data_IF_315140778785
#
_entry.id   IF_315140778785
#
_cell.length_a   1.000
_cell.length_b   1.000
_cell.length_c   1.000
_cell.angle_alpha   90.00
_cell.angle_beta   90.00
_cell.angle_gamma   90.00
#
_symmetry.space_group_name_H-M   'P 1'
#
loop_
_entity.id
_entity.type
_entity.pdbx_description
1 polymer ?
#
# COMPACT_ATOMS: atom_id res chain seq x y z
N UNK A 1 -24.73 -16.14 16.32
CA UNK A 1 -24.04 -16.62 14.68
C UNK A 1 -24.50 -15.62 14.10
N UNK A 2 -23.49 -14.51 13.42
CA UNK A 2 -24.07 -13.85 12.43
C UNK A 2 -22.48 -14.46 11.59
N UNK A 3 -23.08 -14.72 10.03
CA UNK A 3 -23.25 -15.42 9.22
C UNK A 3 -21.52 -14.54 8.60
N UNK A 4 -20.95 -14.95 7.95
CA UNK A 4 -19.48 -14.65 7.42
C UNK A 4 -19.97 -13.18 6.44
N UNK A 5 -21.08 -12.87 5.66
CA UNK A 5 -21.57 -11.95 4.76
C UNK A 5 -21.50 -11.04 5.80
N UNK A 6 -22.25 -10.72 6.98
CA UNK A 6 -22.28 -9.75 8.43
C UNK A 6 -20.73 -9.07 8.55
N UNK A 7 -19.51 -9.49 8.31
CA UNK A 7 -18.55 -9.01 8.44
C UNK A 7 -18.21 -8.59 7.37
N UNK A 8 -18.03 -8.76 6.81
CA UNK A 8 -17.58 -8.34 4.88
C UNK A 8 -18.71 -6.85 4.80
N UNK A 9 -19.35 -6.36 5.30
CA UNK A 9 -20.82 -5.27 4.91
C UNK A 9 -19.36 -4.02 5.53
N UNK A 10 -18.93 -3.88 6.49
CA UNK A 10 -18.44 -2.54 6.85
C UNK A 10 -16.95 -2.39 5.87
N UNK A 11 -16.81 -3.30 5.32
CA UNK A 11 -15.08 -3.05 4.40
C UNK A 11 -15.30 -3.08 3.09
N UNK A 12 -16.53 -2.84 2.52
CA UNK A 12 -16.70 -2.79 1.09
C UNK A 12 -16.09 -1.15 0.64
N UNK A 13 -16.47 -0.52 1.58
CA UNK A 13 -15.78 1.24 1.05
C UNK A 13 -14.47 0.48 0.86
N UNK A 14 -13.80 -0.17 0.83
CA UNK A 14 -12.43 -0.50 0.77
C UNK A 14 -12.25 -0.96 -0.59
N UNK A 15 -12.70 -1.49 -1.10
CA UNK A 15 -13.28 -1.73 -2.45
C UNK A 15 -13.09 -0.49 -3.74
N UNK A 16 -13.46 0.66 -3.16
CA UNK A 16 -13.09 2.65 -3.67
C UNK A 16 -11.45 2.60 -2.91
N UNK A 17 -11.17 2.16 -2.13
CA UNK A 17 -10.13 2.69 -2.04
C UNK A 17 -8.83 1.80 -2.41
N UNK A 18 -9.18 0.54 -3.19
CA UNK A 18 -8.22 -0.32 -4.02
C UNK A 18 -8.79 0.18 -5.56
N UNK A 19 -9.74 0.69 -5.87
CA UNK A 19 -9.98 0.61 -7.17
C UNK A 19 -9.30 2.52 -7.48
N UNK A 20 -9.12 3.54 -6.61
CA UNK A 20 -8.50 4.60 -6.42
C UNK A 20 -7.43 4.36 -6.63
N UNK A 21 -6.64 4.02 -5.71
CA UNK A 21 -5.10 3.36 -5.49
C UNK A 21 -4.52 2.53 -7.11
N UNK A 22 -5.19 1.82 -7.64
CA UNK A 22 -5.23 1.40 -8.93
C UNK A 22 -4.96 2.53 -10.13
N UNK A 23 -6.12 3.20 -9.86
CA UNK A 23 -5.99 4.02 -10.64
C UNK A 23 -4.76 5.26 -10.45
N UNK A 24 -4.77 5.58 -10.05
CA UNK A 24 -3.59 6.23 -8.89
C UNK A 24 -2.02 5.51 -9.55
N UNK A 25 -1.69 4.73 -9.87
CA UNK A 25 -0.96 3.44 -10.06
C UNK A 25 -0.91 3.80 -11.67
N UNK A 26 -2.09 3.90 -12.07
CA UNK A 26 -1.65 3.77 -13.67
C UNK A 26 -1.71 5.16 -14.35
N UNK A 27 -2.14 5.88 -13.40
CA UNK A 27 -1.80 7.77 -13.87
C UNK A 27 0.10 7.87 -13.49
N UNK A 28 0.34 7.25 -12.40
CA UNK A 28 1.80 7.45 -12.29
C UNK A 28 2.63 5.95 -13.55
N UNK A 29 2.40 5.23 -13.73
CA UNK A 29 2.77 4.48 -15.27
C UNK A 29 2.91 5.36 -16.52
N UNK A 30 1.16 6.01 -16.70
CA UNK A 30 1.23 6.56 -18.06
C UNK A 30 2.44 8.17 -18.00
N UNK A 31 2.35 8.86 -16.23
CA UNK A 31 2.69 9.77 -16.68
C UNK A 31 4.92 9.25 -16.72
N UNK A 32 5.07 8.31 -16.12
CA UNK A 32 6.55 8.11 -16.55
C UNK A 32 6.81 7.28 -17.57
N UNK A 33 6.07 6.76 -18.71
CA UNK A 33 6.13 6.41 -20.06
C UNK A 33 6.16 7.80 -20.78
N UNK A 34 4.86 8.53 -20.71
CA UNK A 34 5.06 9.91 -21.16
C UNK A 34 6.35 10.85 -21.56
N UNK A 35 6.99 10.69 -20.25
CA UNK A 35 8.70 11.15 -20.25
C UNK A 35 9.58 10.70 -20.84
N UNK A 36 9.29 9.51 -21.41
CA UNK A 36 10.15 8.47 -22.69
C UNK A 36 10.37 9.30 -23.78
N UNK A 37 8.91 9.46 -24.19
CA UNK A 37 8.66 10.30 -25.66
C UNK A 37 8.46 11.68 -26.11
N UNK A 38 8.42 12.25 -24.49
CA UNK A 38 8.41 13.66 -24.44
C UNK A 38 9.28 14.35 -25.49
N UNK A 39 8.68 15.31 -25.66
CA UNK A 39 8.72 16.81 -27.22
C UNK A 39 8.28 17.58 -26.57
N UNK A 40 9.05 18.64 -26.39
CA UNK A 40 8.86 19.95 -25.65
C UNK A 40 8.05 20.79 -27.00
N UNK A 41 7.92 20.42 -28.42
CA UNK A 41 7.71 20.88 -29.61
C UNK A 41 6.03 20.22 -29.44
N UNK A 42 5.66 19.05 -28.59
CA UNK A 42 4.21 18.65 -28.51
C UNK A 42 4.09 19.17 -27.37
N UNK A 43 4.53 20.10 -26.86
CA UNK A 43 3.57 20.85 -25.23
C UNK A 43 2.92 21.74 -25.97
N UNK A 44 1.58 21.68 -25.16
CA UNK A 44 0.27 22.97 -25.62
C UNK A 44 0.61 24.05 -24.81
N UNK A 45 0.76 25.32 -25.14
CA UNK A 45 0.09 26.24 -24.12
C UNK A 45 -1.35 27.11 -24.52
N UNK A 46 -1.69 27.66 -23.62
CA UNK A 46 -3.20 28.29 -24.13
C UNK A 46 -2.94 29.36 -24.95
N UNK A 47 -2.08 30.26 -24.63
CA UNK A 47 -1.73 31.10 -25.34
C UNK A 47 -0.37 31.06 -25.81
N UNK A 48 -0.11 31.66 -27.25
CA UNK A 48 1.41 31.50 -27.96
C UNK A 48 2.63 32.46 -27.61
N UNK A 49 2.03 33.51 -27.22
CA UNK A 49 2.87 34.62 -25.86
C UNK A 49 3.77 33.64 -24.96
N UNK A 50 3.37 33.06 -24.24
CA UNK A 50 3.61 31.95 -23.37
C UNK A 50 4.60 30.93 -23.84
N UNK A 51 3.69 30.62 -24.93
CA UNK A 51 4.95 29.74 -25.43
C UNK A 51 6.36 29.87 -25.91
N UNK A 52 6.11 31.22 -26.00
CA UNK A 52 7.16 32.13 -26.96
C UNK A 52 8.16 32.56 -25.60
N UNK A 53 7.44 32.88 -24.32
CA UNK A 53 8.37 33.61 -22.90
C UNK A 53 8.97 32.09 -22.62
N UNK A 54 8.22 30.85 -22.87
CA UNK A 54 8.91 29.74 -21.71
C UNK A 54 9.90 28.99 -22.77
N UNK A 55 10.09 29.00 -23.92
CA UNK A 55 10.56 28.60 -24.63
C UNK A 55 12.20 29.22 -24.91
N UNK A 56 11.98 30.05 -24.69
CA UNK A 56 13.10 31.51 -24.30
C UNK A 56 13.94 31.23 -23.31
N UNK A 57 12.79 30.97 -22.28
CA UNK A 57 13.68 30.71 -20.98
C UNK A 57 14.21 29.33 -21.04
N UNK A 58 13.31 28.18 -21.32
CA UNK A 58 14.12 26.67 -21.77
C UNK A 58 15.69 26.82 -22.10
N UNK A 59 15.30 27.81 -23.71
CA UNK A 59 16.70 28.19 -24.43
C UNK A 59 18.02 28.79 -23.39
N UNK A 60 17.37 29.71 -22.68
CA UNK A 60 18.39 30.67 -22.27
C UNK A 60 19.36 29.74 -20.48
N UNK A 61 18.27 28.45 -20.47
CA UNK A 61 18.82 27.86 -19.31
C UNK A 61 19.32 26.35 -20.09
N UNK A 62 18.86 26.49 -20.68
CA UNK A 62 19.72 24.47 -21.62
C UNK A 62 20.74 24.65 -22.81
N UNK A 63 20.51 26.15 -23.50
CA UNK A 63 21.06 26.24 -24.76
C UNK A 63 20.21 25.93 -25.73
N UNK A 64 19.47 24.97 -25.73
CA UNK A 64 18.23 24.53 -27.05
C UNK A 64 17.27 23.85 -26.12
N UNK A 65 15.83 23.57 -27.00
CA UNK A 65 15.11 22.85 -26.84
C UNK A 65 14.94 21.58 -26.82
N UNK A 66 15.94 20.76 -27.89
CA UNK A 66 16.58 19.25 -27.42
C UNK A 66 17.61 18.97 -26.63
N UNK A 67 18.31 19.94 -25.89
CA UNK A 67 19.05 19.88 -24.68
C UNK A 67 18.30 20.05 -23.53
N UNK A 68 17.10 20.40 -23.71
CA UNK A 68 15.85 20.26 -22.30
C UNK A 68 14.98 19.22 -22.50
N UNK A 69 14.80 18.82 -24.07
CA UNK A 69 14.11 18.28 -23.83
C UNK A 69 14.39 16.24 -23.65
N UNK A 70 15.89 16.42 -23.87
CA UNK A 70 17.44 15.23 -23.22
C UNK A 70 17.27 15.31 -21.87
N UNK A 71 17.66 16.49 -21.03
CA UNK A 71 17.15 16.50 -20.07
C UNK A 71 15.70 15.65 -19.32
N UNK A 72 14.89 16.07 -20.27
CA UNK A 72 13.65 15.65 -19.73
C UNK A 72 13.27 13.98 -19.83
N UNK A 73 13.85 13.62 -20.31
CA UNK A 73 13.91 12.44 -20.81
C UNK A 73 15.23 11.30 -19.88
N UNK A 74 16.24 12.02 -19.63
CA UNK A 74 17.39 11.46 -18.97
C UNK A 74 17.28 11.77 -17.09
N UNK A 75 17.26 13.11 -16.95
CA UNK A 75 17.64 12.63 -15.59
C UNK A 75 16.60 13.31 -14.69
N UNK A 76 15.50 14.02 -14.89
CA UNK A 76 13.87 14.30 -14.46
C UNK A 76 13.03 12.70 -14.70
N UNK A 77 13.36 11.96 -16.18
CA UNK A 77 12.83 10.58 -15.82
C UNK A 77 13.43 9.68 -14.96
N UNK A 78 14.67 9.63 -14.55
CA UNK A 78 15.15 8.91 -14.04
C UNK A 78 14.53 9.02 -12.35
N UNK A 79 15.00 10.59 -12.28
CA UNK A 79 14.24 10.85 -10.74
C UNK A 79 12.97 10.62 -9.98
N UNK A 80 12.50 10.90 -11.25
CA UNK A 80 10.65 10.60 -11.13
C UNK A 80 10.48 9.06 -11.28
N UNK A 81 11.14 8.61 -12.09
CA UNK A 81 11.06 6.60 -12.17
C UNK A 81 11.39 6.41 -10.11
N UNK A 82 12.53 7.14 -9.45
CA UNK A 82 13.12 6.33 -8.35
C UNK A 82 11.86 6.91 -7.64
N UNK A 83 11.25 8.47 -7.78
CA UNK A 83 10.14 8.38 -6.42
C UNK A 83 9.12 7.72 -7.18
N UNK A 84 8.39 6.90 -8.24
CA UNK A 84 6.97 6.42 -8.50
C UNK A 84 7.65 5.00 -8.22
N UNK A 85 9.06 4.37 -8.07
CA UNK A 85 8.57 3.31 -7.39
C UNK A 85 8.96 3.40 -5.50
N UNK A 86 8.07 4.65 -4.76
CA UNK A 86 7.67 4.69 -3.82
C UNK A 86 6.57 3.51 -3.29
N UNK A 87 7.18 2.70 -2.42
CA UNK A 87 6.57 1.93 -1.85
C UNK A 87 5.89 2.60 -0.64
N UNK A 88 4.74 1.60 -0.18
CA UNK A 88 3.90 2.38 0.86
C UNK A 88 4.57 2.99 1.94
N UNK A 89 4.95 4.21 2.63
CA UNK A 89 5.73 4.40 3.66
C UNK A 89 5.56 3.97 4.98
N UNK A 90 6.36 3.11 5.67
CA UNK A 90 5.85 2.76 7.20
C UNK A 90 5.28 3.89 8.00
N UNK A 91 5.06 4.96 8.28
CA UNK A 91 4.51 5.67 8.56
C UNK A 91 2.93 5.99 8.43
N UNK A 92 2.87 5.61 7.19
CA UNK A 92 1.30 5.41 6.60
C UNK A 92 0.53 4.14 6.83
N UNK A 93 0.93 2.92 6.57
CA UNK A 93 1.03 1.71 7.26
C UNK A 93 0.85 1.87 8.89
N UNK A 94 1.53 2.18 9.45
CA UNK A 94 1.43 2.23 11.76
C UNK A 94 0.04 3.05 11.25
N UNK A 95 -0.50 4.07 10.85
CA UNK A 95 -1.97 5.32 10.88
C UNK A 95 -2.94 4.17 10.24
N UNK A 96 -2.98 3.10 9.57
CA UNK A 96 -3.91 2.27 9.26
C UNK A 96 -3.83 0.90 10.52
N UNK A 97 -3.11 0.48 10.77
CA UNK A 97 -2.78 -0.27 11.91
C UNK A 97 -3.17 0.36 13.63
N UNK A 98 -3.03 1.77 13.71
CA UNK A 98 -3.04 2.40 15.01
C UNK A 98 -4.87 1.80 15.05
N UNK A 99 -5.64 2.08 14.47
CA UNK A 99 -7.10 1.72 15.05
C UNK A 99 -6.96 0.51 15.64
N UNK A 100 -6.96 -1.02 14.74
CA UNK A 100 -6.17 -2.10 15.05
C UNK A 100 -5.83 -2.32 16.60
N UNK A 101 -4.44 -1.75 16.69
CA UNK A 101 -3.89 -1.68 17.55
C UNK A 101 -4.41 -1.51 18.91
N UNK A 102 -5.16 0.05 18.68
CA UNK A 102 -6.20 0.94 19.99
C UNK A 102 -7.01 -0.31 20.50
N UNK A 103 -7.26 -1.23 19.49
CA UNK A 103 -8.29 -2.54 19.89
C UNK A 103 -7.85 -3.48 20.64
N UNK A 104 -6.85 -3.61 19.85
CA UNK A 104 -6.03 -4.52 21.21
C UNK A 104 -5.80 -4.65 22.04
N UNK A 105 -5.38 -2.96 22.50
CA UNK A 105 -4.71 -3.02 24.07
C UNK A 105 -6.25 -2.77 24.67
N UNK A 106 -7.26 -2.15 24.15
CA UNK A 106 -8.65 -1.91 24.98
C UNK A 106 -8.82 -3.28 25.65
N UNK A 107 -8.72 -4.30 24.71
CA UNK A 107 -9.25 -5.92 25.24
C UNK A 107 -7.84 -6.22 26.11
N UNK A 108 -6.40 -6.11 25.96
CA UNK A 108 -5.51 -6.47 26.79
C UNK A 108 -6.00 -5.61 28.73
N UNK A 109 -6.25 -4.46 28.22
CA UNK A 109 -6.49 -3.64 29.28
C UNK A 109 -8.24 -4.33 30.21
N UNK A 110 -9.18 -4.87 29.36
CA UNK A 110 -10.33 -5.43 29.68
C UNK A 110 -9.55 -6.40 30.36
N UNK A 111 -8.74 -7.36 30.39
CA UNK A 111 -8.18 -8.75 30.37
C UNK A 111 -7.89 -8.14 32.02
N UNK A 112 -7.10 -7.67 32.32
CA UNK A 112 -5.95 -7.12 33.17
C UNK A 112 -7.55 -6.86 34.17
N UNK A 113 -8.14 -5.43 34.02
CA UNK A 113 -9.17 -5.51 34.80
C UNK A 113 -9.92 -6.49 35.70
N UNK A 114 -10.09 -7.79 34.57
CA UNK A 114 -11.00 -9.10 35.06
C UNK A 114 -10.08 -9.94 35.62
N UNK A 115 -8.60 -10.04 35.75
CA UNK A 115 -7.82 -10.91 36.87
C UNK A 115 -7.60 -11.81 35.63
N UNK A 116 -7.37 -11.78 34.55
CA UNK A 116 -6.98 -12.88 33.63
C UNK A 116 -5.72 -13.33 34.42
N UNK A 117 -5.30 -14.64 33.75
CA UNK A 117 -3.68 -15.38 33.99
C UNK A 117 -2.93 -15.02 33.15
N UNK A 118 -1.92 -14.35 33.66
CA UNK A 118 -0.92 -13.87 32.91
C UNK A 118 -0.50 -14.44 31.45
N UNK A 119 -0.36 -15.97 31.38
CA UNK A 119 -0.56 -16.29 30.40
C UNK A 119 -1.71 -16.12 29.23
N UNK A 120 -2.80 -16.07 29.80
CA UNK A 120 -3.66 -16.15 28.43
C UNK A 120 -3.45 -14.09 28.47
N UNK A 121 -2.73 -12.68 29.32
CA UNK A 121 -2.70 -11.42 28.68
C UNK A 121 -1.57 -11.60 27.78
N UNK A 122 -0.56 -12.54 28.03
CA UNK A 122 0.65 -12.71 27.00
C UNK A 122 0.14 -13.22 25.77
N UNK A 123 -0.77 -14.09 25.42
CA UNK A 123 -1.46 -14.77 24.49
C UNK A 123 -1.85 -13.73 23.60
N UNK A 124 -2.72 -12.78 24.59
CA UNK A 124 -3.45 -11.91 23.55
C UNK A 124 -2.88 -10.86 23.44
N UNK A 125 -1.95 -10.40 23.75
CA UNK A 125 -0.91 -9.43 23.40
C UNK A 125 -0.30 -9.57 22.19
N UNK A 126 0.60 -10.55 22.40
CA UNK A 126 1.51 -11.67 21.06
C UNK A 126 0.49 -11.85 19.84
N UNK A 127 -0.65 -12.38 20.04
CA UNK A 127 -1.09 -13.27 18.62
C UNK A 127 -1.73 -12.00 17.97
N UNK A 128 -3.09 -11.27 18.78
CA UNK A 128 -4.05 -10.65 18.25
C UNK A 128 -2.81 -8.99 18.34
N UNK A 129 -2.22 -8.57 19.28
CA UNK A 129 -1.71 -7.27 19.27
C UNK A 129 -0.48 -7.44 18.36
N UNK A 130 0.67 -7.97 18.43
CA UNK A 130 1.85 -7.96 17.50
C UNK A 130 1.50 -8.61 16.66
N UNK A 131 0.95 -9.78 16.46
CA UNK A 131 0.77 -10.83 15.06
C UNK A 131 0.09 -10.61 14.14
N UNK A 132 -1.54 -9.82 14.81
CA UNK A 132 -2.83 -9.54 13.88
C UNK A 132 -3.16 -7.96 13.52
N UNK A 133 -3.27 -7.54 14.96
CA UNK A 133 -3.30 -5.77 14.69
C UNK A 133 -2.40 -5.17 14.14
N UNK A 134 -0.84 -5.31 14.18
CA UNK A 134 0.19 -4.54 13.76
C UNK A 134 0.76 -5.31 12.85
N UNK A 135 1.34 -6.66 12.84
CA UNK A 135 1.88 -7.29 11.66
C UNK A 135 1.16 -7.49 10.73
N UNK A 136 0.36 -8.48 10.69
CA UNK A 136 -0.82 -8.94 9.85
C UNK A 136 -1.60 -8.02 9.06
N UNK A 137 -1.68 -6.34 9.45
CA UNK A 137 -2.20 -5.58 8.61
C UNK A 137 -1.35 -4.84 8.19
N UNK A 138 0.14 -4.52 8.32
CA UNK A 138 0.99 -4.13 7.86
C UNK A 138 1.07 -5.07 6.48
N UNK A 139 1.54 -6.30 6.91
CA UNK A 139 1.66 -6.75 5.26
C UNK A 139 0.46 -6.93 4.07
N UNK A 140 -0.53 -6.82 4.93
CA UNK A 140 -1.90 -6.67 3.92
C UNK A 140 -2.20 -5.38 3.23
N UNK A 141 -1.65 -4.23 4.26
CA UNK A 141 -2.26 -3.03 3.46
C UNK A 141 -0.60 -2.93 2.15
N UNK A 142 0.81 -3.50 2.33
CA UNK A 142 1.87 -3.46 1.70
C UNK A 142 1.58 -4.50 0.46
N UNK A 143 0.98 -5.55 0.74
CA UNK A 143 0.74 -6.89 -0.59
C UNK A 143 -0.46 -6.14 -1.26
N UNK A 144 -1.38 -5.42 -0.86
CA UNK A 144 -2.46 -4.64 -1.96
C UNK A 144 -1.70 -3.77 -2.08
N UNK A 145 -0.95 -2.67 -2.02
CA UNK A 145 -0.65 -1.55 -2.53
C UNK A 145 0.75 -2.29 -4.00
N UNK A 146 0.90 -3.44 -3.39
CA UNK A 146 2.12 -3.94 -4.63
C UNK A 146 1.21 -4.67 -5.90
N UNK A 147 -0.21 -5.20 -5.07
CA UNK A 147 -1.17 -5.86 -6.32
C UNK A 147 -1.72 -4.92 -7.24
N UNK A 148 -1.64 -3.63 -6.65
CA UNK A 148 -2.52 -2.67 -7.18
C UNK A 148 -1.68 -2.39 -7.95
N UNK A 149 -0.02 -1.96 -8.07
CA UNK A 149 0.81 -1.20 -9.10
C UNK A 149 1.04 -2.28 -10.14
N UNK A 150 1.03 -3.57 -9.72
CA UNK A 150 1.23 -4.78 -10.56
C UNK A 150 -0.14 -4.89 -11.37
N UNK A 151 -1.42 -4.76 -10.92
CA UNK A 151 -2.14 -4.82 -12.23
C UNK A 151 -3.22 -3.42 -12.42
N UNK A 152 -2.28 -2.24 -12.04
CA UNK A 152 -2.71 -1.39 -12.83
C UNK A 152 -3.01 -0.36 -14.22
N UNK A 153 -2.51 -1.73 -14.79
CA UNK A 153 -2.94 -1.82 -16.24
C UNK A 153 -3.87 -1.61 -16.64
N UNK A 154 -4.55 -0.64 -17.45
CA UNK A 154 -6.01 -0.67 -18.08
C UNK A 154 -6.84 -1.94 -18.41
N UNK A 155 -7.27 -2.28 -18.34
CA UNK A 155 -8.71 -3.54 -18.95
C UNK A 155 -8.72 -3.12 -20.27
N UNK A 156 -8.87 -4.46 -21.02
CA UNK A 156 -9.71 -3.69 -22.38
C UNK A 156 -11.28 -3.24 -22.39
N UNK A 157 -11.45 -3.79 -21.16
CA UNK A 157 -13.13 -3.68 -21.19
C UNK A 157 -13.27 -2.46 -19.51
N UNK A 158 -14.55 -1.84 -19.41
CA UNK A 158 -14.56 -1.95 -17.90
C UNK A 158 -14.92 -2.60 -17.16
N UNK A 159 -15.59 -3.59 -17.28
CA UNK A 159 -15.69 -4.76 -16.69
C UNK A 159 -14.58 -5.43 -16.42
N UNK A 160 -13.34 -6.06 -17.32
CA UNK A 160 -12.06 -6.72 -16.63
C UNK A 160 -11.75 -5.53 -15.93
N UNK A 161 -11.67 -4.20 -15.32
CA UNK A 161 -11.10 -2.90 -14.62
C UNK A 161 -11.75 -3.38 -13.59
N UNK A 162 -12.74 -3.42 -13.26
CA UNK A 162 -13.73 -3.99 -11.95
C UNK A 162 -13.28 -5.42 -11.71
N UNK A 163 -13.11 -6.13 -12.25
CA UNK A 163 -12.61 -7.66 -12.40
C UNK A 163 -11.38 -7.77 -11.32
N UNK A 164 -10.16 -6.92 -11.71
CA UNK A 164 -9.13 -6.75 -11.57
C UNK A 164 -9.57 -6.03 -10.34
N UNK A 165 -9.90 -5.17 -9.80
CA UNK A 165 -10.51 -4.87 -8.71
C UNK A 165 -10.75 -5.61 -7.60
N UNK A 166 -12.08 -6.45 -8.23
CA UNK A 166 -12.52 -7.16 -7.55
C UNK A 166 -11.52 -8.81 -6.71
N UNK A 167 -10.55 -8.80 -7.49
CA UNK A 167 -9.35 -10.04 -7.16
C UNK A 167 -8.59 -8.89 -6.26
N UNK A 168 -8.04 -7.90 -6.01
CA UNK A 168 -7.01 -7.16 -5.32
C UNK A 168 -8.02 -7.62 -4.00
N UNK A 169 -9.20 -7.05 -3.84
CA UNK A 169 -9.50 -7.20 -2.48
C UNK A 169 -10.35 -8.65 -2.48
N UNK A 170 -10.75 -9.53 -2.77
CA UNK A 170 -10.05 -10.82 -2.62
C UNK A 170 -9.29 -11.39 -1.89
N UNK A 171 -8.19 -11.01 -2.32
CA UNK A 171 -7.04 -11.27 -1.83
C UNK A 171 -6.59 -10.57 -0.35
N UNK A 172 -6.70 -9.19 -0.12
CA UNK A 172 -6.87 -8.47 0.43
C UNK A 172 -7.42 -9.51 1.90
N UNK A 173 -8.48 -9.75 1.42
CA UNK A 173 -9.92 -10.38 2.53
C UNK A 173 -9.17 -11.74 2.67
N UNK A 174 -9.00 -12.85 1.64
CA UNK A 174 -8.28 -13.59 2.64
C UNK A 174 -6.94 -14.16 2.98
N UNK A 175 -5.74 -12.42 2.69
CA UNK A 175 -4.88 -12.32 3.86
C UNK A 175 -5.20 -12.26 5.19
N UNK A 176 -6.23 -11.19 5.25
CA UNK A 176 -6.26 -10.46 6.24
C UNK A 176 -7.47 -11.50 7.58
N UNK A 177 -8.48 -12.67 6.69
CA UNK A 177 -8.93 -13.55 7.21
C UNK A 177 -8.31 -14.51 7.71
N UNK A 178 -7.27 -15.36 6.67
CA UNK A 178 -6.09 -16.24 7.54
C UNK A 178 -5.42 -15.77 8.66
N UNK A 179 -5.42 -14.08 9.02
CA UNK A 179 -4.41 -13.16 9.76
C UNK A 179 -5.31 -13.68 10.97
N UNK A 180 -6.38 -13.29 10.80
CA UNK A 180 -7.58 -13.27 11.88
C UNK A 180 -7.67 -14.51 12.82
N UNK A 181 -8.07 -15.65 11.44
CA UNK A 181 -8.50 -17.11 11.83
C UNK A 181 -7.52 -17.42 12.49
N UNK A 182 -6.14 -17.30 12.52
CA UNK A 182 -5.04 -18.26 12.70
C UNK A 182 -4.69 -17.06 14.50
N UNK A 183 -4.65 -15.73 14.33
CA UNK A 183 -4.37 -15.42 15.74
C UNK A 183 -5.73 -16.04 16.59
N UNK A 184 -7.09 -15.95 16.33
CA UNK A 184 -8.29 -16.58 17.27
C UNK A 184 -7.89 -17.87 17.69
N UNK A 185 -7.49 -18.53 16.56
CA UNK A 185 -6.84 -20.08 17.24
C UNK A 185 -5.81 -20.03 17.66
N UNK A 186 -5.30 -19.61 17.56
CA UNK A 186 -3.85 -19.94 18.26
C UNK A 186 -3.80 -19.41 19.74
N UNK A 187 -4.57 -18.24 20.01
CA UNK A 187 -4.59 -17.69 21.27
C UNK A 187 -5.34 -18.56 22.02
N UNK A 188 -6.51 -18.96 21.88
CA UNK A 188 -7.56 -20.00 22.80
C UNK A 188 -6.73 -21.75 22.58
N UNK A 189 -5.82 -21.78 22.09
CA UNK A 189 -5.31 -23.13 22.31
C UNK A 189 -4.23 -23.51 22.91
N UNK A 190 -2.74 -22.58 22.64
CA UNK A 190 -1.44 -22.86 22.95
C UNK A 190 -0.75 -21.10 23.47
N UNK A 191 -0.68 -21.16 23.95
CA UNK A 191 0.83 -19.92 24.33
C UNK A 191 2.08 -19.93 23.74
N UNK A 192 2.49 -21.17 23.02
CA UNK A 192 3.49 -21.07 22.48
C UNK A 192 3.29 -20.76 20.89
N UNK A 193 2.03 -21.07 20.43
CA UNK A 193 1.84 -21.10 19.03
C UNK A 193 1.40 -19.52 18.95
N UNK A 194 0.55 -19.07 20.09
CA UNK A 194 0.21 -17.56 19.72
C UNK A 194 1.53 -16.61 19.70
N UNK A 195 2.95 -17.31 20.36
CA UNK A 195 3.70 -16.20 20.35
C UNK A 195 4.93 -16.70 19.48
N UNK A 196 4.81 -18.17 18.56
CA UNK A 196 5.36 -18.06 17.54
C UNK A 196 4.55 -17.78 16.04
N UNK A 197 3.45 -17.20 16.38
CA UNK A 197 3.27 -16.59 15.10
C UNK A 197 3.00 -15.11 15.38
N UNK A 198 3.28 -14.55 16.58
CA UNK A 198 3.47 -12.99 16.47
C UNK A 198 4.68 -12.52 15.98
N UNK A 199 5.75 -13.29 16.61
CA UNK A 199 7.26 -13.50 16.17
C UNK A 199 7.64 -13.57 14.73
N UNK A 200 6.78 -14.54 14.26
CA UNK A 200 6.78 -14.87 12.66
C UNK A 200 6.39 -13.46 11.89
N UNK A 201 5.40 -13.35 12.27
CA UNK A 201 4.38 -12.02 11.59
C UNK A 201 5.44 -11.12 11.49
N UNK A 202 5.81 -10.83 13.35
CA UNK A 202 6.67 -9.24 12.92
C UNK A 202 7.82 -9.38 12.42
N UNK A 203 8.42 -10.67 12.18
CA UNK A 203 9.54 -10.34 11.61
C UNK A 203 9.34 -10.38 9.73
N UNK A 204 8.43 -11.35 9.18
CA UNK A 204 7.89 -10.72 7.89
C UNK A 204 7.73 -9.76 7.37
N UNK A 205 7.15 -8.63 8.30
CA UNK A 205 7.07 -7.47 8.62
C UNK A 205 7.92 -6.72 8.29
N UNK A 206 8.60 -6.46 8.90
CA UNK A 206 10.49 -6.15 9.39
C UNK A 206 11.24 -6.84 7.78
N UNK A 207 10.99 -7.62 7.63
CA UNK A 207 11.47 -7.83 6.45
C UNK A 207 10.99 -7.38 5.11
N UNK A 208 9.70 -7.67 5.18
CA UNK A 208 8.69 -6.06 3.89
C UNK A 208 9.05 -5.64 4.13
N UNK A 209 9.41 -4.67 5.22
CA UNK A 209 9.62 -2.94 5.22
C UNK A 209 11.24 -2.50 4.99
N UNK A 210 11.57 -3.31 5.22
CA UNK A 210 12.97 -3.24 5.03
C UNK A 210 13.44 -2.40 3.66
N UNK A 211 14.01 -1.61 3.79
CA UNK A 211 14.49 -0.67 2.47
C UNK A 211 15.39 -1.81 1.75
N UNK A 212 15.06 -1.83 0.52
CA UNK A 212 15.57 -2.68 -0.81
C UNK A 212 17.68 -2.40 -0.34
N UNK A 213 18.51 -3.01 0.05
CA UNK A 213 19.87 -3.23 -0.18
C UNK A 213 20.35 -2.49 -1.04
N UNK A 214 21.28 -1.28 -0.72
CA UNK A 214 21.49 -0.51 -1.76
C UNK A 214 23.10 -0.66 -1.95
N UNK A 215 23.52 -1.47 -3.05
CA UNK A 215 24.98 -1.77 -2.96
C UNK A 215 26.46 -0.58 -3.23
#
# INVERSE_FOLDING_TARGET
MAGPFHKALPTIPMIFIVHTNRKFMREKHQLTEALETFQLKNAKCSLESDRAFVTSAIIAWYGSEDAFTAYVRGPVRLELQEAARADVPLSYGLLVAASPCTLALDVAAAMIQGGAPLDALISESVASGLGFALSSILLSVKITWWLCYRFASPGSTRLLDYLKTLTVFCVFWIIFGIGSFLSNYLEKTTLWGAMAFGIVMFFLTVVAYAPPWRP
#
